data_IF_684839432267
#
_entry.id   IF_684839432267
#
_cell.length_a   1.000
_cell.length_b   1.000
_cell.length_c   1.000
_cell.angle_alpha   90.00
_cell.angle_beta   90.00
_cell.angle_gamma   90.00
#
_symmetry.space_group_name_H-M   'P 1'
#
loop_
_entity.id
_entity.type
_entity.pdbx_description
1 polymer ?
#
# COMPACT_ATOMS: atom_id res chain seq x y z
N UNK A 1 -34.84 12.28 0.78
CA UNK A 1 -33.41 12.00 1.09
C UNK A 1 -32.27 12.74 0.38
N UNK A 2 -32.20 13.60 0.59
CA UNK A 2 -31.43 14.52 -0.73
C UNK A 2 -30.37 14.96 0.10
N UNK A 3 -29.55 13.99 -0.41
CA UNK A 3 -27.65 14.82 -0.22
C UNK A 3 -26.74 13.51 0.70
N UNK A 4 -27.12 12.13 0.95
CA UNK A 4 -25.74 10.99 1.25
C UNK A 4 -25.10 11.16 -0.02
N UNK A 5 -23.87 11.24 0.15
CA UNK A 5 -22.50 12.25 -0.70
C UNK A 5 -21.63 10.37 0.10
N UNK A 6 -21.00 9.69 -0.69
CA UNK A 6 -19.69 8.64 -0.41
C UNK A 6 -18.92 9.14 -1.08
N UNK A 7 -17.72 9.83 -1.01
CA UNK A 7 -16.68 9.99 -1.41
C UNK A 7 -15.14 9.30 -1.70
N UNK A 8 -14.81 8.29 -2.19
CA UNK A 8 -13.81 7.61 -2.07
C UNK A 8 -12.80 8.36 -2.90
N UNK A 9 -11.66 8.46 -1.63
CA UNK A 9 -10.04 8.90 -2.16
C UNK A 9 -9.02 7.56 -2.77
N UNK A 10 -8.88 7.50 -3.76
CA UNK A 10 -8.11 6.28 -4.09
C UNK A 10 -6.79 6.58 -4.22
N UNK A 11 -5.58 6.08 -3.62
CA UNK A 11 -4.12 5.89 -3.70
C UNK A 11 -4.14 4.13 -4.41
N UNK A 12 -4.18 4.38 -5.74
CA UNK A 12 -3.54 2.97 -6.67
C UNK A 12 -2.08 2.44 -6.15
N UNK A 13 -1.42 3.32 -6.00
CA UNK A 13 -0.48 2.66 -5.57
C UNK A 13 0.40 2.11 -4.45
N UNK A 14 -0.65 2.37 -3.78
CA UNK A 14 -0.70 1.50 -2.10
C UNK A 14 -2.17 0.11 -2.58
N UNK A 15 -2.97 0.68 -3.35
CA UNK A 15 -4.18 -0.28 -3.65
C UNK A 15 -5.27 0.05 -2.07
N UNK A 16 -5.40 1.17 -2.19
CA UNK A 16 -6.01 1.54 -0.99
C UNK A 16 -7.58 2.62 -1.29
N UNK A 17 -8.02 3.11 -0.46
CA UNK A 17 -9.53 4.28 -0.52
C UNK A 17 -9.34 4.52 1.37
N UNK A 18 -9.40 5.94 0.93
CA UNK A 18 -10.06 6.55 2.05
C UNK A 18 -11.46 7.18 2.12
N UNK A 19 -12.38 7.36 2.75
CA UNK A 19 -13.84 8.04 2.35
C UNK A 19 -14.35 9.08 3.02
N UNK A 20 -14.72 9.90 2.50
CA UNK A 20 -15.39 11.61 3.14
C UNK A 20 -16.81 10.72 2.64
N UNK A 21 -17.50 11.16 3.93
CA UNK A 21 -19.17 10.79 3.19
C UNK A 21 -19.57 12.38 4.06
N UNK A 22 -20.36 12.70 3.50
CA UNK A 22 -21.02 14.38 3.68
C UNK A 22 -22.39 14.13 3.46
N UNK A 23 -23.24 15.44 4.45
CA UNK A 23 -24.44 15.32 4.03
C UNK A 23 -24.78 16.45 4.29
N UNK A 24 -25.51 17.52 3.77
CA UNK A 24 -25.56 18.78 4.43
C UNK A 24 -24.98 20.06 4.61
N UNK A 25 -24.29 20.14 5.74
CA UNK A 25 -22.99 20.55 5.75
C UNK A 25 -21.95 19.69 6.68
N UNK A 26 -22.26 18.75 6.75
CA UNK A 26 -21.16 17.95 7.94
C UNK A 26 -20.88 16.35 7.18
N UNK A 27 -19.70 16.03 7.34
CA UNK A 27 -19.42 15.19 6.79
C UNK A 27 -18.25 13.98 8.24
N UNK A 28 -17.43 13.18 7.53
CA UNK A 28 -17.19 11.90 8.88
C UNK A 28 -16.44 11.22 7.60
N UNK A 29 -14.90 11.33 7.73
CA UNK A 29 -13.81 10.78 7.43
C UNK A 29 -13.71 9.58 7.64
N UNK A 30 -12.95 8.41 6.66
CA UNK A 30 -12.77 7.23 7.17
C UNK A 30 -11.59 6.22 6.58
N UNK A 31 -10.50 6.10 7.43
CA UNK A 31 -8.97 5.87 7.32
C UNK A 31 -8.44 6.88 6.20
N UNK A 32 -8.03 7.90 6.88
CA UNK A 32 -7.44 9.02 6.06
C UNK A 32 -6.03 9.01 5.64
N UNK A 33 -5.34 8.33 4.88
CA UNK A 33 -4.07 8.61 4.72
C UNK A 33 -2.88 10.14 4.97
N UNK A 34 -1.89 9.88 5.00
CA UNK A 34 -1.23 11.12 5.66
C UNK A 34 -1.30 12.07 5.37
N UNK A 35 -1.52 12.58 3.64
CA UNK A 35 -1.51 13.32 2.67
C UNK A 35 -2.86 13.84 2.80
N UNK A 36 -3.20 14.54 3.92
CA UNK A 36 -4.42 14.80 4.00
C UNK A 36 -5.31 15.82 2.91
N UNK A 37 -4.21 17.07 3.01
CA UNK A 37 -4.47 17.95 1.44
C UNK A 37 -5.63 17.07 0.91
N UNK A 38 -5.83 16.61 0.34
CA UNK A 38 -6.74 15.80 -0.55
C UNK A 38 -8.08 15.42 -0.09
N UNK A 39 -8.37 15.67 1.77
CA UNK A 39 -9.53 15.27 2.33
C UNK A 39 -9.92 16.86 2.69
N UNK A 40 -8.80 17.43 2.70
CA UNK A 40 -9.43 19.04 3.05
C UNK A 40 -10.07 19.51 1.96
N UNK A 41 -9.38 19.19 0.66
CA UNK A 41 -9.78 19.88 -0.62
C UNK A 41 -11.20 19.41 -0.98
N UNK A 42 -11.89 18.15 -0.55
CA UNK A 42 -13.10 17.85 -1.12
C UNK A 42 -14.29 17.97 0.31
N UNK A 43 -13.76 18.55 1.21
CA UNK A 43 -14.41 19.28 2.82
C UNK A 43 -14.87 20.24 2.02
N UNK A 44 -13.67 21.43 1.39
CA UNK A 44 -13.72 22.74 1.30
C UNK A 44 -14.52 23.21 -0.19
N UNK A 45 -14.42 21.93 -1.30
CA UNK A 45 -14.89 21.95 -2.58
C UNK A 45 -16.46 22.21 -2.29
N UNK A 46 -17.04 20.80 -1.12
CA UNK A 46 -18.36 20.92 -0.94
C UNK A 46 -19.13 21.44 0.69
N UNK A 47 -18.49 22.83 1.30
CA UNK A 47 -18.37 23.54 2.35
C UNK A 47 -18.81 22.32 3.40
N UNK A 48 -17.98 21.20 3.48
CA UNK A 48 -18.25 20.50 4.70
C UNK A 48 -17.55 20.68 5.88
N UNK A 49 -18.25 20.16 6.96
CA UNK A 49 -17.09 20.47 7.94
C UNK A 49 -17.18 18.91 9.14
N UNK A 50 -15.42 18.63 8.66
CA UNK A 50 -15.33 17.11 9.20
C UNK A 50 -15.90 17.13 11.10
N UNK A 51 -17.04 16.14 11.17
CA UNK A 51 -17.57 15.96 12.62
C UNK A 51 -16.84 14.69 13.31
N UNK A 52 -16.30 13.43 12.71
CA UNK A 52 -15.69 12.49 12.99
C UNK A 52 -14.59 12.14 11.91
N UNK A 53 -13.36 11.69 12.60
CA UNK A 53 -12.01 11.08 11.96
C UNK A 53 -11.96 9.77 12.15
N UNK A 54 -12.22 8.74 11.81
CA UNK A 54 -12.58 7.32 11.90
C UNK A 54 -11.73 6.37 11.55
N UNK A 55 -10.52 5.62 12.03
CA UNK A 55 -9.84 4.46 11.61
C UNK A 55 -10.12 3.19 11.79
N UNK A 56 -10.74 2.54 11.27
CA UNK A 56 -11.14 0.97 11.55
C UNK A 56 -10.02 -0.09 12.04
N UNK A 57 -9.06 0.16 11.72
CA UNK A 57 -7.82 -0.48 12.69
C UNK A 57 -6.21 0.12 12.52
N UNK A 58 -5.40 -0.02 12.90
CA UNK A 58 -3.80 -0.01 12.60
C UNK A 58 -3.64 -0.62 11.79
N UNK A 59 -3.37 0.36 10.24
CA UNK A 59 -2.78 0.41 9.02
C UNK A 59 -1.61 -0.34 9.25
N UNK A 60 -1.24 -1.21 8.39
CA UNK A 60 0.08 -1.92 8.15
C UNK A 60 1.33 -1.17 6.62
N UNK A 61 0.18 -0.83 5.96
CA UNK A 61 0.71 -0.23 4.32
C UNK A 61 0.56 1.34 4.30
N UNK A 62 0.25 1.90 5.35
CA UNK A 62 0.54 3.09 5.38
C UNK A 62 0.12 3.54 6.49
N UNK A 63 1.08 4.68 6.61
CA UNK A 63 0.61 6.23 7.73
C UNK A 63 -0.46 6.80 7.63
N UNK A 64 -1.20 7.09 9.10
CA UNK A 64 -2.16 7.02 8.83
C UNK A 64 -2.46 8.99 9.35
N UNK A 65 -2.95 9.52 8.75
CA UNK A 65 -3.46 11.17 8.49
C UNK A 65 -4.52 11.47 9.41
N UNK A 66 -5.18 10.54 10.29
CA UNK A 66 -6.41 10.80 10.87
C UNK A 66 -6.09 11.45 12.40
N UNK A 67 -4.88 11.65 12.69
CA UNK A 67 -4.52 12.43 14.26
C UNK A 67 -5.06 14.04 13.36
N UNK A 68 -3.31 14.27 12.34
CA UNK A 68 -3.69 15.61 11.89
C UNK A 68 -4.82 16.01 11.43
N UNK A 69 -5.80 15.68 10.87
CA UNK A 69 -6.86 15.68 10.15
C UNK A 69 -7.86 16.06 11.74
N UNK A 70 -7.79 15.48 12.20
CA UNK A 70 -8.36 15.73 13.49
C UNK A 70 -8.29 17.02 14.23
N UNK A 71 -7.01 17.29 14.15
CA UNK A 71 -6.54 18.42 14.76
C UNK A 71 -6.63 19.96 14.10
N UNK A 72 -6.74 19.12 12.60
CA UNK A 72 -6.87 20.77 11.90
C UNK A 72 -8.42 21.14 11.90
N UNK A 73 -8.91 20.35 12.03
CA UNK A 73 -10.68 20.39 11.47
C UNK A 73 -11.68 20.32 12.69
N UNK A 74 -10.30 19.85 13.99
CA UNK A 74 -11.14 19.74 15.28
C UNK A 74 -12.63 18.68 15.39
N UNK A 75 -12.48 17.75 14.57
CA UNK A 75 -13.09 16.46 14.67
C UNK A 75 -12.87 15.59 15.88
N UNK A 76 -13.88 14.64 16.02
CA UNK A 76 -13.34 13.57 17.30
C UNK A 76 -12.88 12.90 16.35
N UNK A 77 -11.43 12.14 16.47
CA UNK A 77 -10.83 11.17 16.48
C UNK A 77 -11.27 9.91 17.74
N UNK A 78 -11.37 8.99 16.10
CA UNK A 78 -12.34 7.33 17.16
C UNK A 78 -11.35 6.72 16.15
N UNK A 79 -10.66 5.69 17.13
CA UNK A 79 -9.93 4.59 17.28
C UNK A 79 -10.72 3.40 17.75
N UNK A 80 -10.39 1.97 16.86
CA UNK A 80 -10.57 0.95 18.08
C UNK A 80 -9.88 0.91 19.36
N UNK A 81 -10.82 0.25 19.99
CA UNK A 81 -10.53 0.11 21.68
C UNK A 81 -9.32 -1.20 21.70
N UNK A 82 -8.59 -0.78 22.51
CA UNK A 82 -7.55 -1.98 22.76
C UNK A 82 -6.22 -1.43 21.91
N UNK A 83 -6.25 -0.50 21.19
CA UNK A 83 -5.22 -0.31 20.22
C UNK A 83 -4.19 1.02 21.53
N UNK A 84 -3.10 0.48 21.31
CA UNK A 84 -1.83 1.46 21.77
C UNK A 84 -1.65 2.11 21.59
N UNK A 85 -1.85 3.62 21.82
CA UNK A 85 -1.54 4.68 21.23
C UNK A 85 -0.81 5.77 21.82
N UNK A 86 -0.16 6.66 21.72
CA UNK A 86 0.87 7.81 22.57
C UNK A 86 0.24 9.05 22.40
N UNK A 87 -1.21 9.11 21.57
CA UNK A 87 -2.21 10.24 21.90
C UNK A 87 -3.54 10.36 22.28
N UNK A 88 -4.21 11.59 22.45
CA UNK A 88 -5.56 11.27 22.94
C UNK A 88 -6.43 10.70 21.78
N UNK A 89 -7.68 10.31 21.77
CA UNK A 89 -8.45 9.81 20.93
C UNK A 89 -9.53 9.56 21.35
N UNK A 90 -10.37 9.08 21.48
CA UNK A 90 -11.31 8.10 21.64
C UNK A 90 -11.57 6.79 20.98
N UNK A 91 -11.56 6.25 22.28
CA UNK A 91 -11.24 4.38 21.62
C UNK A 91 -13.12 4.14 22.15
N UNK A 92 -13.27 3.37 20.63
CA UNK A 92 -14.85 2.38 20.94
C UNK A 92 -14.57 1.18 20.24
N UNK A 93 -15.39 0.29 21.22
CA UNK A 93 -15.31 -1.07 20.94
C UNK A 93 -16.43 -1.74 20.42
N UNK A 94 -16.96 -2.80 20.71
CA UNK A 94 -18.49 -3.33 20.57
C UNK A 94 -19.86 -3.03 21.38
N UNK A 95 -20.61 -2.75 20.59
CA UNK A 95 -22.21 -2.13 20.69
C UNK A 95 -21.57 -0.86 20.89
N UNK A 96 -20.77 0.05 20.38
CA UNK A 96 -20.47 1.74 20.02
C UNK A 96 -20.94 2.22 19.13
N UNK A 97 -21.85 3.18 19.71
CA UNK A 97 -22.98 4.19 18.51
C UNK A 97 -21.73 5.46 18.96
N UNK A 98 -21.85 6.08 17.72
CA UNK A 98 -21.60 7.18 17.29
C UNK A 98 -22.77 8.01 16.58
N UNK A 99 -23.26 9.09 17.39
CA UNK A 99 -24.32 10.40 16.76
C UNK A 99 -23.78 11.13 15.96
N UNK A 100 -24.33 11.15 14.89
CA UNK A 100 -23.36 12.09 13.78
C UNK A 100 -24.91 13.17 13.20
N UNK A 101 -24.92 13.97 12.76
CA UNK A 101 -25.84 15.29 11.59
C UNK A 101 -26.02 14.26 10.00
N UNK A 102 -25.21 13.12 10.11
CA UNK A 102 -25.43 12.00 8.87
C UNK A 102 -26.22 10.69 9.31
N UNK A 103 -26.08 10.82 10.31
CA UNK A 103 -26.48 9.59 10.62
C UNK A 103 -26.00 8.87 12.00
N UNK A 104 -26.65 7.93 12.55
CA UNK A 104 -26.33 6.88 13.33
C UNK A 104 -24.47 5.66 12.91
N UNK A 105 -23.34 6.04 13.24
CA UNK A 105 -22.56 5.13 12.92
C UNK A 105 -22.39 3.73 14.35
N UNK A 106 -22.52 2.90 13.72
CA UNK A 106 -22.85 1.46 14.73
C UNK A 106 -21.06 1.28 14.76
N UNK A 107 -20.60 0.52 15.44
CA UNK A 107 -19.27 -0.37 15.71
C UNK A 107 -19.24 -1.51 15.43
N UNK A 108 -19.09 -2.30 14.83
CA UNK A 108 -19.24 -3.87 14.84
C UNK A 108 -17.63 -4.44 14.65
N UNK A 109 -17.13 -5.30 15.79
CA UNK A 109 -16.17 -5.64 15.73
C UNK A 109 -15.86 -7.10 14.84
N UNK A 110 -14.94 -6.51 13.63
CA UNK A 110 -14.47 -7.76 12.55
C UNK A 110 -12.99 -7.94 12.96
N UNK A 111 -12.50 -8.33 13.96
CA UNK A 111 -10.98 -8.89 13.96
C UNK A 111 -10.83 -10.19 13.06
N UNK A 112 -9.86 -10.28 12.91
CA UNK A 112 -8.82 -10.95 11.60
C UNK A 112 -7.79 -10.58 10.61
N UNK A 113 -7.79 -9.18 9.76
CA UNK A 113 -6.95 -8.67 9.87
C UNK A 113 -6.51 -8.26 10.49
N UNK A 114 -6.50 -7.40 11.55
CA UNK A 114 -6.16 -7.35 12.94
C UNK A 114 -6.61 -7.69 13.95
N UNK A 115 -5.86 -7.68 15.35
CA UNK A 115 -7.10 -8.15 16.83
C UNK A 115 -7.96 -7.08 16.94
N UNK A 116 -7.58 -5.94 16.77
CA UNK A 116 -8.58 -4.58 17.23
C UNK A 116 -9.17 -4.22 15.90
N UNK A 117 -9.71 -5.35 14.96
CA UNK A 117 -10.57 -4.15 13.70
C UNK A 117 -11.92 -4.09 14.45
N UNK A 118 -12.16 -2.96 13.36
CA UNK A 118 -13.57 -2.69 13.96
C UNK A 118 -14.05 -2.38 11.75
N UNK A 119 -15.51 -2.64 12.35
CA UNK A 119 -16.45 -1.94 10.86
C UNK A 119 -17.37 -0.60 11.62
N UNK A 120 -17.55 -0.02 10.45
CA UNK A 120 -18.15 1.53 11.30
C UNK A 120 -19.65 0.96 9.93
N UNK A 121 -20.75 0.64 10.36
CA UNK A 121 -22.05 0.92 9.96
C UNK A 121 -22.94 2.29 9.86
N UNK A 122 -23.01 2.72 8.69
CA UNK A 122 -24.18 3.98 8.62
C UNK A 122 -25.27 3.93 8.87
N UNK A 123 -26.11 3.99 9.69
CA UNK A 123 -27.76 3.74 9.55
C UNK A 123 -28.34 5.39 9.54
N UNK A 124 -28.79 5.79 8.12
CA UNK A 124 -29.89 6.47 8.38
C UNK A 124 -31.39 6.02 7.87
N UNK A 125 -32.24 6.80 8.66
CA UNK A 125 -33.18 6.29 8.92
C UNK A 125 -34.08 4.61 9.39
N UNK A 126 -33.20 4.41 10.24
CA UNK A 126 -33.48 2.94 10.88
C UNK A 126 -32.79 1.78 9.42
N UNK A 127 -32.06 1.83 8.83
CA UNK A 127 -31.62 0.90 7.92
C UNK A 127 -30.02 1.14 7.62
N UNK A 128 -29.20 0.34 7.40
CA UNK A 128 -28.10 0.43 7.69
C UNK A 128 -27.43 0.66 5.46
N UNK A 129 -27.17 1.77 5.25
CA UNK A 129 -27.00 2.09 4.41
C UNK A 129 -25.18 2.32 3.17
N UNK A 130 -24.28 2.02 4.61
CA UNK A 130 -23.23 1.90 4.28
C UNK A 130 -22.24 1.17 5.23
N UNK A 131 -21.05 0.39 4.92
CA UNK A 131 -20.46 -0.68 6.17
C UNK A 131 -18.89 -0.26 5.53
N UNK A 132 -18.17 0.55 5.99
CA UNK A 132 -16.90 0.95 6.10
C UNK A 132 -16.00 -0.52 6.47
N UNK A 133 -15.35 -1.22 5.90
CA UNK A 133 -15.34 -2.58 6.03
C UNK A 133 -13.60 -2.90 6.47
N UNK A 134 -12.62 -1.57 6.56
CA UNK A 134 -11.61 -1.68 6.45
C UNK A 134 -10.36 -2.09 5.38
N UNK A 135 -10.12 -3.14 6.49
CA UNK A 135 -9.41 -4.60 5.86
C UNK A 135 -9.98 -5.75 6.32
N UNK A 136 -11.12 -6.00 6.47
CA UNK A 136 -11.92 -6.99 6.95
C UNK A 136 -12.77 -7.55 5.94
N UNK A 137 -13.72 -6.97 5.62
CA UNK A 137 -14.34 -7.63 4.40
C UNK A 137 -14.18 -6.81 2.81
N UNK A 138 -13.27 -7.81 1.72
CA UNK A 138 -13.01 -6.92 0.76
C UNK A 138 -13.72 -7.23 -0.20
N UNK A 139 -14.06 -6.73 -1.37
CA UNK A 139 -14.51 -7.67 -3.19
C UNK A 139 -14.05 -8.89 -3.31
N UNK A 140 -15.18 -9.82 -2.98
CA UNK A 140 -14.98 -11.13 -3.08
C UNK A 140 -13.51 -11.81 -2.34
N UNK A 141 -12.80 -11.26 -1.47
CA UNK A 141 -11.51 -11.95 -0.29
C UNK A 141 -12.00 -10.84 0.84
N UNK A 142 -11.05 -11.30 1.65
CA UNK A 142 -10.99 -11.07 2.95
C UNK A 142 -9.07 -10.12 2.87
N UNK A 143 -8.68 -9.41 4.29
CA UNK A 143 -7.36 -8.74 4.52
C UNK A 143 -7.26 -10.03 5.06
N UNK A 144 -5.63 -10.07 4.76
CA UNK A 144 -4.37 -10.91 5.28
C UNK A 144 -4.46 -10.97 6.77
N UNK A 145 -4.37 -12.06 7.53
CA UNK A 145 -4.10 -12.05 9.31
C UNK A 145 -2.68 -12.11 9.37
N UNK A 146 -1.80 -12.37 8.73
CA UNK A 146 -0.15 -12.71 8.95
C UNK A 146 0.61 -11.56 8.92
N UNK A 147 0.10 -10.57 9.21
CA UNK A 147 0.85 -9.28 9.01
C UNK A 147 1.70 -8.91 10.66
N UNK A 148 1.29 -9.80 11.80
CA UNK A 148 1.24 -9.26 13.03
C UNK A 148 2.56 -10.79 13.51
N UNK A 149 2.91 -11.57 12.90
CA UNK A 149 3.46 -12.77 13.63
C UNK A 149 2.62 -14.07 13.01
N UNK A 150 3.55 -14.87 12.97
CA UNK A 150 3.37 -16.17 12.45
C UNK A 150 2.09 -17.34 13.70
N UNK A 151 2.75 -16.60 14.83
CA UNK A 151 1.68 -17.13 16.12
C UNK A 151 0.25 -16.58 16.30
N UNK A 152 0.01 -15.64 15.47
CA UNK A 152 -1.13 -15.09 15.38
C UNK A 152 -2.02 -15.36 13.94
N UNK A 153 -1.27 -15.58 13.25
CA UNK A 153 -1.92 -15.82 11.75
C UNK A 153 -3.12 -16.93 11.67
N UNK A 154 -3.00 -17.70 12.21
CA UNK A 154 -4.15 -19.23 12.57
C UNK A 154 -5.33 -18.50 13.62
N UNK A 155 -5.37 -18.02 14.41
CA UNK A 155 -6.18 -17.78 15.50
C UNK A 155 -7.37 -16.41 14.86
N UNK A 156 -6.15 -15.13 13.99
CA UNK A 156 -6.65 -14.47 13.26
C UNK A 156 -7.45 -14.80 12.26
N UNK A 157 -6.66 -15.64 10.89
CA UNK A 157 -7.98 -16.60 10.37
C UNK A 157 -9.29 -16.41 10.60
N UNK A 158 -9.08 -17.82 11.91
CA UNK A 158 -10.30 -18.07 12.12
C UNK A 158 -10.84 -16.46 12.90
N UNK A 159 -10.79 -16.22 13.14
CA UNK A 159 -11.61 -14.65 13.65
C UNK A 159 -12.36 -14.30 12.28
N UNK A 160 -10.98 -13.34 11.67
CA UNK A 160 -11.83 -13.54 10.08
C UNK A 160 -12.94 -14.10 10.01
N UNK A 161 -12.77 -15.30 9.82
CA UNK A 161 -14.04 -16.14 9.15
C UNK A 161 -15.31 -15.81 9.89
N UNK A 162 -15.47 -16.21 11.45
CA UNK A 162 -16.29 -15.18 12.43
C UNK A 162 -16.76 -13.91 12.17
N UNK A 163 -15.77 -12.97 12.09
CA UNK A 163 -16.25 -11.78 11.52
C UNK A 163 -17.23 -11.57 10.38
N UNK A 164 -16.78 -12.22 9.36
CA UNK A 164 -17.70 -12.64 7.85
C UNK A 164 -19.04 -12.86 8.35
N UNK A 165 -19.31 -13.77 9.10
CA UNK A 165 -20.29 -14.49 9.90
C UNK A 165 -21.14 -13.51 10.15
N UNK A 166 -20.58 -12.96 11.44
CA UNK A 166 -21.33 -11.52 11.81
C UNK A 166 -21.92 -10.30 10.70
N UNK A 167 -20.87 -10.06 9.99
CA UNK A 167 -21.73 -8.91 9.01
C UNK A 167 -22.81 -9.85 8.24
N UNK A 168 -23.14 -11.23 7.55
CA UNK A 168 -23.86 -11.57 7.08
C UNK A 168 -25.34 -11.40 8.13
N UNK A 169 -24.85 -11.77 9.17
CA UNK A 169 -26.03 -11.66 10.46
C UNK A 169 -26.86 -10.25 10.71
N UNK A 170 -25.83 -9.55 10.70
CA UNK A 170 -25.94 -8.00 11.77
C UNK A 170 -26.56 -6.77 10.66
N UNK A 171 -25.96 -6.97 9.57
CA UNK A 171 -25.84 -5.13 8.70
C UNK A 171 -26.86 -5.61 7.62
N UNK A 172 -27.67 -4.52 7.15
CA UNK A 172 -28.83 -4.50 6.36
C UNK A 172 -28.37 -5.20 4.83
N UNK A 173 -28.83 -6.46 4.17
CA UNK A 173 -28.34 -6.59 3.17
C UNK A 173 -28.28 -5.59 1.70
N UNK A 174 -28.24 -4.82 1.88
CA UNK A 174 -28.43 -3.81 0.83
C UNK A 174 -27.64 -2.38 0.99
N UNK A 175 -26.57 -2.26 2.51
CA UNK A 175 -25.92 -1.92 2.58
C UNK A 175 -24.31 -2.20 1.72
N UNK A 176 -24.00 -0.69 0.70
CA UNK A 176 -23.02 -0.35 0.39
C UNK A 176 -21.65 -0.83 1.16
N UNK A 177 -20.66 -1.33 0.41
CA UNK A 177 -19.08 -2.11 0.86
C UNK A 177 -18.54 -1.31 0.41
N UNK A 178 -17.84 -1.15 1.69
CA UNK A 178 -16.52 0.42 1.22
C UNK A 178 -15.66 -0.10 2.04
N UNK A 179 -14.91 -0.95 1.44
CA UNK A 179 -13.07 -1.50 2.18
C UNK A 179 -12.27 -0.47 1.66
N UNK A 180 -11.01 -0.56 2.73
CA UNK A 180 -10.04 0.54 2.72
C UNK A 180 -9.29 -0.03 1.95
N UNK A 181 -8.70 -1.15 1.59
CA UNK A 181 -8.05 -1.99 1.03
C UNK A 181 -8.59 -3.08 0.29
N UNK A 182 -7.88 -3.67 -1.27
CA UNK A 182 -8.36 -4.55 -1.87
C UNK A 182 -8.21 -4.19 -3.85
N UNK A 183 -7.77 -2.56 -3.62
CA UNK A 183 -7.69 -2.00 -4.99
C UNK A 183 -6.07 -2.56 -5.81
N UNK A 184 -5.28 -3.60 -5.20
CA UNK A 184 -4.07 -4.17 -5.96
C UNK A 184 -3.30 -3.61 -4.46
N UNK A 185 -3.50 -3.77 -2.99
CA UNK A 185 -2.95 -3.92 -2.08
C UNK A 185 -2.65 -5.28 -1.25
N UNK A 186 -1.16 -5.38 -1.06
CA UNK A 186 -0.89 -6.74 -0.42
C UNK A 186 -1.23 -6.77 0.83
N UNK A 187 -2.46 -5.82 1.54
CA UNK A 187 -3.03 -6.44 3.00
C UNK A 187 -4.12 -7.18 2.13
N UNK A 188 -4.33 -7.46 1.19
CA UNK A 188 -5.27 -8.41 0.68
C UNK A 188 -4.93 -10.06 0.93
N UNK A 189 -5.59 -10.68 0.88
CA UNK A 189 -5.17 -12.90 1.36
C UNK A 189 -5.50 -12.49 -0.49
N UNK A 190 -5.94 -12.51 -0.92
CA UNK A 190 -5.92 -12.84 -2.95
C UNK A 190 -6.72 -11.89 -3.32
N UNK A 191 -6.40 -12.38 -4.82
CA UNK A 191 -7.18 -10.98 -5.93
C UNK A 191 -8.70 -10.66 -5.39
N UNK A 192 -8.50 -9.30 -5.69
CA UNK A 192 -10.28 -8.32 -5.64
C UNK A 192 -10.70 -8.55 -6.92
N UNK A 193 -12.08 -8.22 -6.77
CA UNK A 193 -13.30 -8.48 -8.11
C UNK A 193 -13.93 -7.53 -8.16
N UNK A 194 -13.63 -6.67 -8.64
CA UNK A 194 -15.28 -5.28 -8.59
C UNK A 194 -14.41 -3.89 -8.13
N UNK A 195 -15.61 -2.99 -8.04
CA UNK A 195 -15.47 -1.80 -6.95
C UNK A 195 -15.91 -1.30 -6.00
N UNK A 196 -17.57 -2.23 -6.69
CA UNK A 196 -18.30 -1.50 -5.65
C UNK A 196 -19.48 -3.01 -5.34
N UNK A 197 -19.95 -2.99 -4.05
CA UNK A 197 -20.64 -4.35 -4.45
C UNK A 197 -21.93 -3.98 -2.53
N UNK A 198 -22.84 -4.42 -2.68
CA UNK A 198 -23.83 -4.80 -1.42
C UNK A 198 -23.25 -6.01 -0.04
N UNK A 199 -23.28 -5.98 0.83
CA UNK A 199 -23.60 -7.16 1.71
C UNK A 199 -24.18 -8.39 1.01
N UNK A 200 -24.83 -8.60 0.79
CA UNK A 200 -26.07 -9.21 -0.02
C UNK A 200 -25.33 -10.13 -1.14
N UNK A 201 -24.46 -9.11 -2.59
CA UNK A 201 -23.96 -9.60 -3.22
C UNK A 201 -22.57 -10.25 -2.88
N UNK A 202 -21.62 -9.76 -1.26
CA UNK A 202 -20.76 -10.54 -0.73
C UNK A 202 -21.35 -11.94 -0.08
N UNK A 203 -22.01 -11.66 0.07
CA UNK A 203 -22.54 -13.15 1.17
C UNK A 203 -23.13 -14.20 0.03
N UNK A 204 -23.28 -14.03 -1.05
CA UNK A 204 -23.51 -14.70 -1.81
C UNK A 204 -22.72 -15.08 -3.15
N UNK A 205 -20.76 -14.57 -3.37
CA UNK A 205 -20.02 -14.83 -3.84
C UNK A 205 -19.09 -14.46 -3.03
N UNK A 206 -18.77 -14.10 -2.23
CA UNK A 206 -17.57 -14.45 -1.43
C UNK A 206 -17.12 -15.74 -0.59
N UNK A 207 -16.05 -16.51 -1.18
CA UNK A 207 -15.91 -17.59 -0.41
C UNK A 207 -15.99 -17.19 1.20
N UNK A 208 -15.73 -16.15 1.83
CA UNK A 208 -15.50 -16.44 3.30
C UNK A 208 -16.76 -16.56 4.02
N UNK A 209 -18.01 -16.11 3.10
CA UNK A 209 -19.61 -16.51 3.52
C UNK A 209 -19.50 -17.80 3.36
N UNK A 210 -19.42 -18.58 2.65
CA UNK A 210 -20.09 -20.39 2.09
C UNK A 210 -19.48 -21.36 2.98
N UNK A 211 -17.63 -21.11 3.05
CA UNK A 211 -16.83 -22.13 3.24
C UNK A 211 -16.73 -22.50 4.88
N UNK A 212 -16.60 -23.29 5.36
CA UNK A 212 -16.15 -24.08 6.36
C UNK A 212 -15.08 -23.80 7.14
N UNK A 213 -15.41 -23.15 8.33
CA UNK A 213 -14.25 -22.74 8.98
C UNK A 213 -12.56 -23.18 9.06
N UNK A 214 -12.74 -24.36 9.05
CA UNK A 214 -11.14 -25.30 8.65
C UNK A 214 -10.84 -24.95 7.72
N UNK A 215 -11.69 -25.02 6.72
CA UNK A 215 -11.19 -24.88 5.07
C UNK A 215 -10.77 -23.75 5.04
N UNK A 216 -11.57 -22.91 5.29
CA UNK A 216 -11.49 -21.38 5.18
C UNK A 216 -9.93 -20.96 5.44
N UNK A 217 -9.50 -21.28 6.48
CA UNK A 217 -8.15 -21.06 7.43
C UNK A 217 -7.46 -21.79 6.59
N UNK A 218 -7.06 -22.88 6.38
CA UNK A 218 -6.30 -23.81 5.12
C UNK A 218 -6.41 -22.91 4.43
N UNK A 219 -7.30 -22.73 3.42
CA UNK A 219 -6.82 -22.16 2.28
C UNK A 219 -6.70 -20.52 2.18
N UNK A 220 -6.73 -19.88 2.78
CA UNK A 220 -6.33 -18.54 3.45
C UNK A 220 -5.15 -18.01 3.72
N UNK A 221 -4.57 -19.42 4.31
CA UNK A 221 -2.93 -19.28 5.10
C UNK A 221 -2.02 -20.10 4.00
N UNK A 222 -2.41 -20.73 3.26
CA UNK A 222 -1.57 -21.30 1.94
C UNK A 222 -2.12 -20.69 0.66
N UNK A 223 -2.34 -19.21 0.47
CA UNK A 223 -2.64 -18.46 -0.58
C UNK A 223 -1.45 -17.46 -0.26
N UNK A 224 -1.15 -17.30 1.32
CA UNK A 224 -0.67 -15.94 1.67
C UNK A 224 0.88 -16.02 1.00
N UNK A 225 1.06 -14.52 0.54
CA UNK A 225 2.76 -14.22 -0.84
C UNK A 225 3.27 -13.47 0.38
N UNK A 226 4.99 -13.10 0.33
CA UNK A 226 5.51 -11.80 0.52
C UNK A 226 4.38 -11.27 0.71
N UNK A 227 5.06 -10.01 1.79
CA UNK A 227 4.38 -8.71 1.62
C UNK A 227 5.53 -7.24 2.24
N UNK A 228 5.44 -5.93 1.93
CA UNK A 228 6.12 -5.30 1.85
C UNK A 228 7.09 -5.18 3.02
N UNK A 229 8.15 -4.93 3.09
CA UNK A 229 9.12 -5.08 4.08
C UNK A 229 9.07 -3.92 5.32
N UNK A 230 8.07 -2.86 4.56
CA UNK A 230 8.28 -1.65 5.43
C UNK A 230 7.27 -1.40 6.16
N UNK A 231 5.83 -2.80 6.11
CA UNK A 231 4.98 -2.50 6.46
C UNK A 231 5.50 -2.71 8.54
N UNK A 232 6.46 -3.52 8.62
CA UNK A 232 6.88 -3.34 9.82
C UNK A 232 7.39 -2.23 10.50
N UNK A 233 7.18 -0.86 9.99
CA UNK A 233 7.52 0.56 10.50
C UNK A 233 5.83 1.37 10.69
N UNK A 234 4.66 1.09 9.47
CA UNK A 234 3.50 1.38 9.89
C UNK A 234 3.01 1.44 11.31
N UNK A 235 3.12 0.63 11.66
CA UNK A 235 2.16 -0.20 13.05
C UNK A 235 3.20 1.52 14.47
N UNK A 236 4.05 0.78 14.30
CA UNK A 236 4.64 1.97 15.63
C UNK A 236 4.62 3.29 15.23
N UNK A 237 4.66 3.40 13.65
CA UNK A 237 4.39 4.86 13.33
C UNK A 237 3.21 5.16 13.97
N UNK A 238 1.85 4.62 12.82
CA UNK A 238 0.90 5.02 13.38
C UNK A 238 0.44 5.08 14.90
N UNK A 239 1.40 4.42 16.07
CA UNK A 239 1.01 4.26 17.32
C UNK A 239 1.14 5.37 17.97
N UNK A 240 2.34 6.18 17.49
CA UNK A 240 3.62 7.44 18.13
C UNK A 240 1.79 8.81 17.65
N UNK A 241 1.63 8.36 16.34
CA UNK A 241 0.81 9.35 16.16
C UNK A 241 1.43 10.32 14.99
N UNK A 242 1.39 10.42 13.69
CA UNK A 242 1.84 11.14 11.99
C UNK A 242 2.15 12.67 12.75
N UNK A 243 2.83 13.49 12.36
CA UNK A 243 2.72 14.94 12.34
C UNK A 243 2.48 15.66 11.00
N UNK A 244 2.20 16.55 11.24
CA UNK A 244 2.62 17.45 9.53
C UNK A 244 3.30 16.41 8.77
N UNK A 245 2.67 16.82 7.51
CA UNK A 245 3.77 16.40 6.40
C UNK A 245 4.11 17.78 5.71
N UNK A 246 5.76 17.75 5.06
CA UNK A 246 6.32 18.91 4.25
C UNK A 246 6.48 18.49 2.72
N UNK A 247 6.04 18.91 2.07
CA UNK A 247 6.20 18.12 0.88
C UNK A 247 6.54 19.67 -0.40
N UNK A 248 7.05 20.37 0.11
CA UNK A 248 8.10 21.38 -0.01
C UNK A 248 9.35 20.42 -1.09
N UNK A 249 9.46 21.08 -2.05
CA UNK A 249 11.02 19.97 -2.47
C UNK A 249 12.52 20.15 -1.48
N UNK A 250 12.72 19.31 -2.12
CA UNK A 250 13.84 18.85 -1.19
C UNK A 250 15.13 19.78 -1.20
N UNK A 251 16.36 20.10 -1.01
CA UNK A 251 17.60 20.71 -1.48
C UNK A 251 18.11 20.29 -2.85
N UNK A 252 18.13 21.38 -3.94
CA UNK A 252 18.60 20.87 -5.28
C UNK A 252 19.88 20.26 -4.64
N UNK A 253 20.25 18.84 -5.59
CA UNK A 253 21.44 17.67 -5.65
C UNK A 253 21.96 18.10 -7.12
N UNK A 254 23.49 18.45 -7.08
CA UNK A 254 24.68 18.77 -7.98
C UNK A 254 24.82 17.34 -8.72
N UNK A 255 25.44 17.28 -9.88
CA UNK A 255 25.97 16.17 -10.24
C UNK A 255 26.94 15.52 -9.46
N UNK A 256 27.81 16.85 -8.48
CA UNK A 256 28.88 16.46 -7.53
C UNK A 256 28.58 15.45 -5.88
N UNK A 257 26.72 16.39 -5.79
CA UNK A 257 26.23 15.77 -4.77
C UNK A 257 25.76 14.03 -4.85
N UNK A 258 25.54 13.60 -6.12
CA UNK A 258 24.87 12.42 -6.76
C UNK A 258 25.65 11.55 -6.36
N UNK A 259 27.04 11.90 -6.50
CA UNK A 259 28.05 10.53 -6.77
C UNK A 259 28.52 10.49 -5.33
N UNK A 260 28.73 11.62 -4.65
CA UNK A 260 29.02 11.52 -3.44
C UNK A 260 28.33 10.90 -1.98
N UNK A 261 27.00 10.85 -2.87
CA UNK A 261 25.27 10.01 -1.88
C UNK A 261 25.72 9.03 -2.34
N UNK A 262 25.98 8.33 -3.41
CA UNK A 262 26.12 6.72 -4.27
C UNK A 262 27.51 6.09 -3.44
N UNK A 263 28.54 7.05 -3.29
CA UNK A 263 29.43 6.56 -3.15
C UNK A 263 29.55 6.05 -1.18
N UNK A 264 28.77 7.15 -0.69
CA UNK A 264 28.36 6.95 0.73
C UNK A 264 26.75 6.02 1.15
N UNK A 265 26.40 4.98 -0.07
CA UNK A 265 25.62 4.29 0.18
C UNK A 265 24.47 4.43 0.40
N UNK A 266 24.12 5.90 0.01
CA UNK A 266 22.52 6.46 -0.40
C UNK A 266 21.83 6.38 -1.47
N UNK A 267 20.66 6.02 -1.35
CA UNK A 267 19.76 5.59 -2.71
C UNK A 267 20.37 6.80 -3.49
N UNK A 268 20.28 6.78 -4.66
CA UNK A 268 19.90 7.87 -5.48
C UNK A 268 18.58 7.26 -6.86
N UNK A 269 17.60 7.22 -6.92
CA UNK A 269 16.66 6.95 -7.26
C UNK A 269 16.16 8.10 -8.24
N UNK A 270 16.03 6.93 -9.71
CA UNK A 270 15.70 7.35 -10.59
C UNK A 270 14.39 7.49 -11.17
N UNK A 271 13.71 8.28 -11.40
CA UNK A 271 11.77 8.32 -11.03
C UNK A 271 11.66 8.06 -12.46
N UNK A 272 12.45 8.38 -13.92
CA UNK A 272 11.77 8.27 -14.92
C UNK A 272 11.74 6.81 -15.45
N UNK A 273 10.41 7.29 -16.90
CA UNK A 273 10.04 5.78 -16.95
C UNK A 273 11.19 5.07 -17.35
N UNK A 274 10.88 3.41 -17.10
CA UNK A 274 11.53 2.06 -16.92
C UNK A 274 12.18 2.13 -18.57
N UNK A 275 11.74 2.59 -19.73
CA UNK A 275 12.60 2.72 -21.01
C UNK A 275 13.29 3.77 -21.18
N UNK A 276 13.23 4.71 -19.98
CA UNK A 276 14.11 5.99 -20.44
C UNK A 276 15.60 5.69 -19.36
N UNK A 277 15.10 5.29 -18.42
CA UNK A 277 16.42 4.71 -17.54
C UNK A 277 17.25 3.33 -17.96
N UNK A 278 16.51 2.52 -19.18
CA UNK A 278 17.23 1.60 -19.81
C UNK A 278 17.77 1.94 -20.84
N UNK A 279 17.59 2.87 -21.20
CA UNK A 279 18.07 3.60 -22.42
C UNK A 279 19.31 4.71 -21.93
N UNK A 280 19.07 5.53 -21.00
CA UNK A 280 20.17 6.08 -20.27
C UNK A 280 20.34 6.33 -18.89
N UNK A 281 20.38 6.24 -17.97
CA UNK A 281 21.00 6.69 -16.60
C UNK A 281 22.16 6.76 -16.13
N UNK A 282 22.44 7.42 -14.87
CA UNK A 282 23.84 7.37 -13.82
C UNK A 282 23.54 6.29 -13.51
N UNK A 283 25.16 5.36 -13.61
CA UNK A 283 25.45 4.09 -13.38
C UNK A 283 25.68 4.12 -11.65
N UNK A 284 24.66 2.89 -11.13
CA UNK A 284 24.42 3.06 -9.96
C UNK A 284 23.22 3.56 -9.30
N UNK A 285 23.05 4.42 -10.13
CA UNK A 285 21.38 4.52 -9.90
C UNK A 285 20.24 3.88 -9.95
N UNK A 286 18.80 3.78 -8.61
CA UNK A 286 17.93 2.70 -8.35
C UNK A 286 16.92 3.14 -9.64
N UNK A 287 16.31 2.32 -10.41
CA UNK A 287 14.77 2.58 -11.32
C UNK A 287 14.20 2.33 -10.27
N UNK A 288 12.75 3.30 -10.41
CA UNK A 288 11.91 3.30 -10.00
C UNK A 288 10.76 4.17 -10.37
N UNK A 289 9.95 3.66 -11.22
CA UNK A 289 9.19 3.89 -12.47
C UNK A 289 7.85 5.03 -11.63
N UNK A 290 8.05 6.28 -11.52
CA UNK A 290 6.88 7.23 -10.39
C UNK A 290 5.60 6.74 -10.74
N UNK A 291 5.41 6.31 -12.39
CA UNK A 291 4.22 5.86 -12.61
C UNK A 291 4.03 4.68 -12.71
N UNK A 292 4.30 3.49 -11.56
CA UNK A 292 4.25 2.22 -11.19
C UNK A 292 3.79 2.27 -9.55
N UNK A 293 4.46 1.07 -9.29
CA UNK A 293 4.46 0.78 -8.02
C UNK A 293 5.55 1.25 -7.16
N UNK A 294 5.95 1.93 -7.52
CA UNK A 294 7.71 2.78 -7.15
C UNK A 294 8.01 2.68 -5.57
N UNK A 295 6.77 3.33 -5.08
CA UNK A 295 6.85 3.35 -3.75
C UNK A 295 6.93 2.52 -2.79
N UNK A 296 5.73 1.27 -3.20
CA UNK A 296 5.78 -0.48 -2.51
C UNK A 296 6.90 -1.09 -2.63
N UNK A 297 7.55 -0.93 -3.93
CA UNK A 297 8.85 -1.78 -4.26
C UNK A 297 10.12 -1.04 -3.54
N UNK A 298 10.20 0.09 -3.77
CA UNK A 298 11.41 1.24 -3.06
C UNK A 298 11.23 0.58 -1.53
N UNK A 299 10.07 0.87 -0.88
CA UNK A 299 9.86 0.59 0.39
C UNK A 299 10.06 -0.76 0.89
N UNK A 300 10.06 -1.83 0.31
CA UNK A 300 10.56 -3.30 0.02
C UNK A 300 11.64 -3.44 -0.06
N UNK A 301 12.47 -2.19 -0.19
CA UNK A 301 13.79 -3.39 -1.21
C UNK A 301 14.69 -2.35 -0.24
N UNK A 302 13.97 -0.93 0.39
CA UNK A 302 14.83 0.01 1.48
C UNK A 302 15.56 -0.11 2.24
N UNK A 303 16.79 -0.25 3.24
CA UNK A 303 17.05 -0.23 4.59
C UNK A 303 16.35 0.64 5.10
N UNK A 304 15.77 0.93 6.07
CA UNK A 304 14.68 1.82 6.60
C UNK A 304 15.65 3.05 7.40
N UNK A 305 15.76 4.31 6.60
CA UNK A 305 16.24 4.86 7.64
C UNK A 305 17.49 5.52 6.50
N UNK A 306 17.73 4.58 5.17
CA UNK A 306 18.68 5.27 4.30
C UNK A 306 17.94 6.54 3.76
N UNK A 307 19.33 7.35 3.79
CA UNK A 307 19.09 8.79 2.79
C UNK A 307 18.35 8.59 1.34
N UNK A 308 17.52 10.11 0.55
CA UNK A 308 17.08 8.93 -0.89
C UNK A 308 17.22 10.43 -1.22
N UNK A 309 18.29 10.20 -2.26
CA UNK A 309 18.18 11.75 -3.53
C UNK A 309 17.17 11.01 -5.03
N UNK A 310 16.06 11.82 -4.75
CA UNK A 310 15.40 11.51 -6.51
C UNK A 310 15.77 12.30 -7.75
N UNK A 311 15.92 12.11 -8.64
CA UNK A 311 16.00 12.04 -9.84
C UNK A 311 14.96 11.88 -10.80
N UNK A 312 14.47 13.05 -10.88
CA UNK A 312 13.22 12.93 -12.17
C UNK A 312 13.29 13.89 -13.34
N UNK A 313 12.55 13.96 -14.80
CA UNK A 313 12.72 14.48 -15.46
C UNK A 313 12.44 15.79 -15.31
N UNK A 314 10.79 16.22 -14.29
CA UNK A 314 10.61 17.18 -14.10
C UNK A 314 10.44 17.43 -12.43
N UNK A 315 9.88 18.36 -12.03
CA UNK A 315 9.62 18.73 -10.60
C UNK A 315 7.85 18.18 -10.22
N UNK A 316 6.88 17.84 -11.19
CA UNK A 316 6.09 16.95 -11.16
C UNK A 316 6.27 15.36 -10.66
N UNK A 317 7.22 14.43 -11.13
CA UNK A 317 7.64 13.46 -10.96
C UNK A 317 8.56 13.34 -9.12
N UNK A 318 9.30 14.65 -9.03
CA UNK A 318 9.52 14.88 -7.60
C UNK A 318 9.07 14.42 -6.29
N UNK A 319 7.50 15.71 -6.68
CA UNK A 319 6.55 15.95 -6.12
C UNK A 319 5.67 14.74 -5.89
N UNK A 320 5.34 13.95 -6.71
CA UNK A 320 4.20 12.48 -6.93
C UNK A 320 5.42 11.62 -6.00
N UNK A 321 6.37 11.47 -6.50
CA UNK A 321 7.11 10.80 -5.61
C UNK A 321 7.18 10.60 -3.58
N UNK A 322 7.64 12.21 -3.82
CA UNK A 322 7.55 12.71 -1.95
C UNK A 322 6.11 12.71 -1.33
N UNK A 323 5.49 12.67 -2.29
CA UNK A 323 4.01 12.18 -1.47
C UNK A 323 3.39 11.21 -1.80
N UNK A 324 4.29 9.84 -2.17
CA UNK A 324 4.45 8.41 -2.11
C UNK A 324 4.93 8.00 -1.03
N UNK A 325 5.89 8.77 -0.70
CA UNK A 325 7.12 8.54 0.48
C UNK A 325 6.80 8.67 1.78
N UNK A 326 5.89 9.95 1.99
CA UNK A 326 5.35 10.45 3.29
C UNK A 326 4.36 9.70 3.51
N UNK A 327 3.45 8.65 2.67
CA UNK A 327 2.51 7.34 3.16
C UNK A 327 2.78 6.69 3.50
N UNK A 328 3.70 6.19 3.19
CA UNK A 328 4.54 5.27 3.73
C UNK A 328 5.75 5.40 5.20
N UNK A 329 5.67 7.05 5.40
CA UNK A 329 6.64 6.95 6.45
C UNK A 329 7.69 7.48 5.89
N UNK A 330 8.52 8.17 5.15
CA UNK A 330 9.15 8.33 4.24
C UNK A 330 9.25 9.74 4.16
N UNK A 331 9.51 10.59 5.09
CA UNK A 331 8.86 12.00 5.56
C UNK A 331 9.90 13.13 4.10
N UNK A 332 11.07 12.90 4.04
CA UNK A 332 11.76 14.58 3.87
C UNK A 332 13.26 13.01 3.07
N UNK A 333 13.24 12.98 1.43
CA UNK A 333 14.42 12.80 0.27
C UNK A 333 15.41 13.80 1.15
N UNK A 334 16.65 13.62 0.93
CA UNK A 334 17.62 14.68 1.26
C UNK A 334 18.34 15.52 -0.11
N UNK A 335 17.82 14.96 -0.87
CA UNK A 335 17.97 16.04 -2.16
C UNK A 335 16.85 15.66 -3.35
N UNK A 336 17.20 16.12 -4.39
CA UNK A 336 16.52 15.76 -5.96
C UNK A 336 17.00 16.54 -6.63
N UNK A 337 17.19 16.39 -7.90
CA UNK A 337 17.86 16.91 -8.91
C UNK A 337 16.61 16.15 -10.34
N UNK A 338 16.41 17.32 -11.35
CA UNK A 338 15.65 17.40 -12.50
C UNK A 338 16.06 17.12 -13.40
N UNK A 339 16.29 16.82 -14.87
CA UNK A 339 16.22 16.84 -15.91
C UNK A 339 16.82 14.89 -16.71
N UNK A 340 17.48 15.50 -17.17
CA UNK A 340 18.63 13.66 -17.87
C UNK A 340 19.41 13.57 -17.25
N UNK A 341 19.37 12.18 -17.40
CA UNK A 341 20.57 11.48 -16.82
C UNK A 341 22.25 12.41 -17.49
N UNK A 342 22.24 13.06 -18.66
CA UNK A 342 23.68 14.03 -18.77
C UNK A 342 23.86 15.02 -18.05
N UNK A 343 22.44 15.72 -17.59
CA UNK A 343 22.84 16.68 -16.30
C UNK A 343 23.05 16.29 -15.06
N UNK A 344 23.21 15.15 -14.67
CA UNK A 344 23.13 14.07 -13.46
C UNK A 344 24.45 13.86 -13.23
N UNK A 345 25.41 13.49 -14.51
CA UNK A 345 26.42 12.56 -14.58
C UNK A 345 27.62 13.29 -13.96
N UNK A 346 28.95 12.83 -13.28
CA UNK A 346 30.23 13.14 -13.32
C UNK A 346 31.48 12.36 -13.74
N UNK A 347 32.30 12.53 -13.58
CA UNK A 347 33.53 11.83 -13.89
C UNK A 347 33.52 10.54 -12.77
N UNK A 348 33.23 10.57 -11.84
CA UNK A 348 33.13 9.13 -10.77
C UNK A 348 31.61 8.80 -10.89
N UNK A 349 30.68 9.35 -11.52
CA UNK A 349 29.17 8.42 -11.65
C UNK A 349 29.33 8.79 -13.01
N UNK A 350 29.44 8.17 -13.91
CA UNK A 350 29.08 7.54 -15.20
C UNK A 350 28.07 7.85 -15.94
N UNK A 351 27.53 7.86 -16.55
CA UNK A 351 26.36 7.10 -17.64
C UNK A 351 26.28 5.56 -17.81
N UNK A 352 25.21 4.71 -17.69
CA UNK A 352 24.92 3.72 -18.29
C UNK A 352 23.74 3.13 -18.92
N UNK A 353 23.44 2.04 -19.50
CA UNK A 353 22.59 1.66 -20.19
C UNK A 353 22.15 0.51 -20.19
N UNK A 354 21.52 -0.46 -20.72
CA UNK A 354 21.17 -1.80 -20.81
C UNK A 354 19.89 -2.30 -21.84
N UNK A 355 20.21 -3.19 -22.74
CA UNK A 355 19.40 -3.67 -23.61
C UNK A 355 17.87 -3.94 -22.81
N UNK A 356 16.75 -3.67 -23.61
CA UNK A 356 15.35 -4.17 -23.08
C UNK A 356 15.47 -5.38 -24.23
N UNK A 357 14.46 -6.36 -24.09
CA UNK A 357 13.78 -7.05 -24.96
C UNK A 357 12.64 -7.96 -25.00
N UNK A 358 11.84 -8.22 -25.51
CA UNK A 358 10.48 -8.61 -25.46
C UNK A 358 10.74 -10.37 -24.91
N UNK A 359 9.66 -10.81 -24.56
CA UNK A 359 9.57 -12.21 -24.75
C UNK A 359 9.80 -13.30 -25.77
N UNK A 360 9.45 -12.91 -26.64
CA UNK A 360 9.77 -13.29 -27.86
C UNK A 360 11.55 -13.30 -28.08
N UNK A 361 11.92 -11.98 -28.65
CA UNK A 361 13.69 -11.81 -28.54
C UNK A 361 13.86 -12.97 -27.47
N UNK A 362 13.96 -12.98 -26.12
CA UNK A 362 14.46 -14.23 -25.10
C UNK A 362 14.07 -15.34 -25.70
N UNK A 363 13.12 -16.20 -25.92
CA UNK A 363 12.54 -17.19 -26.77
C UNK A 363 13.20 -17.43 -28.11
N UNK A 364 13.24 -16.33 -28.86
CA UNK A 364 14.90 -16.62 -29.92
C UNK A 364 16.16 -16.76 -29.14
N UNK A 365 16.61 -16.25 -28.55
CA UNK A 365 17.87 -16.26 -27.78
C UNK A 365 18.01 -17.38 -26.98
N UNK A 366 17.32 -18.22 -26.10
CA UNK A 366 17.24 -19.24 -25.84
C UNK A 366 16.72 -20.76 -26.71
N UNK A 367 16.81 -20.22 -27.61
CA UNK A 367 16.86 -21.50 -28.84
C UNK A 367 18.18 -21.29 -29.67
N UNK A 368 18.95 -19.89 -29.48
CA UNK A 368 19.93 -19.76 -29.92
C UNK A 368 21.42 -20.72 -29.35
N UNK A 369 20.94 -20.34 -27.93
CA UNK A 369 21.67 -20.81 -26.93
C UNK A 369 20.87 -21.25 -25.66
N UNK A 370 20.97 -22.35 -25.50
CA UNK A 370 20.37 -22.92 -24.41
C UNK A 370 20.82 -22.67 -22.54
N UNK A 371 22.06 -22.63 -22.62
CA UNK A 371 22.70 -22.32 -21.74
C UNK A 371 22.39 -20.66 -21.38
N UNK A 372 21.48 -19.85 -21.92
CA UNK A 372 21.54 -18.37 -21.89
C UNK A 372 21.02 -18.35 -20.01
N UNK A 373 21.36 -17.68 -19.37
CA UNK A 373 21.13 -17.78 -17.94
C UNK A 373 19.95 -16.67 -17.64
N UNK A 374 19.34 -17.25 -16.96
CA UNK A 374 17.64 -16.37 -17.05
C UNK A 374 18.24 -16.10 -15.35
N UNK A 375 17.34 -14.90 -15.24
CA UNK A 375 16.68 -14.39 -13.75
C UNK A 375 15.61 -13.98 -13.57
N UNK A 376 14.57 -14.60 -12.77
CA UNK A 376 13.53 -14.41 -12.82
C UNK A 376 13.77 -14.05 -11.72
N UNK A 377 12.71 -12.83 -11.53
CA UNK A 377 12.39 -11.80 -10.13
C UNK A 377 10.97 -11.61 -9.94
N UNK A 378 9.86 -12.28 -10.46
CA UNK A 378 8.79 -12.35 -9.95
C UNK A 378 8.71 -12.66 -9.05
N UNK A 379 7.34 -12.71 -8.08
CA UNK A 379 7.05 -13.48 -7.05
C UNK A 379 6.51 -14.48 -6.50
N UNK A 380 6.64 -15.12 -5.93
CA UNK A 380 6.87 -16.74 -5.82
C UNK A 380 5.54 -17.02 -6.66
N UNK A 381 4.37 -17.11 -6.68
CA UNK A 381 3.03 -17.24 -7.32
C UNK A 381 2.87 -16.94 -8.47
N UNK A 382 3.72 -15.76 -8.91
CA UNK A 382 3.41 -15.52 -10.43
C UNK A 382 4.76 -15.98 -11.09
N UNK A 383 5.69 -17.19 -10.40
CA UNK A 383 6.80 -18.04 -10.85
C UNK A 383 6.00 -19.67 -11.02
N UNK A 384 5.36 -19.65 -9.90
CA UNK A 384 4.44 -21.08 -9.64
C UNK A 384 3.40 -21.12 -11.19
N UNK A 385 2.51 -19.92 -11.32
CA UNK A 385 1.63 -20.16 -12.42
C UNK A 385 2.30 -20.30 -14.08
N UNK A 386 3.23 -20.45 -14.01
CA UNK A 386 4.68 -20.25 -15.17
C UNK A 386 5.76 -19.69 -15.46
N UNK A 387 7.02 -20.47 -15.83
CA UNK A 387 8.55 -19.77 -15.73
C UNK A 387 9.00 -20.42 -17.02
N UNK A 388 9.99 -19.94 -16.75
CA UNK A 388 11.22 -19.76 -18.10
C UNK A 388 11.61 -21.01 -17.73
N UNK A 389 12.39 -22.37 -18.74
CA UNK A 389 12.77 -23.42 -18.10
C UNK A 389 14.13 -23.43 -18.43
N UNK A 390 14.59 -23.59 -16.63
CA UNK A 390 16.28 -22.92 -16.21
C UNK A 390 16.38 -21.91 -16.16
N UNK A 391 15.35 -20.95 -15.74
CA UNK A 391 15.79 -19.75 -14.99
C UNK A 391 15.77 -20.04 -13.73
N UNK A 392 16.78 -18.94 -12.92
CA UNK A 392 17.22 -19.13 -11.76
C UNK A 392 16.01 -17.94 -10.99
N UNK A 393 15.29 -18.58 -10.03
CA UNK A 393 14.30 -17.63 -9.33
C UNK A 393 14.54 -17.35 -8.20
N UNK A 394 14.57 -15.93 -8.00
CA UNK A 394 14.99 -14.97 -7.07
C UNK A 394 14.15 -14.11 -7.05
N UNK A 395 12.62 -13.86 -6.00
CA UNK A 395 12.02 -12.95 -6.26
C UNK A 395 12.66 -11.43 -5.48
N UNK A 396 12.32 -11.19 -5.97
CA UNK A 396 12.72 -9.29 -6.08
C UNK A 396 12.93 -8.80 -4.84
N UNK A 397 11.78 -9.07 -3.73
CA UNK A 397 12.07 -8.78 -2.17
C UNK A 397 13.39 -9.59 -1.65
N UNK A 398 13.80 -10.58 -2.29
CA UNK A 398 14.58 -11.68 -1.20
C UNK A 398 16.24 -10.91 -2.11
N UNK A 399 16.18 -10.43 -3.55
CA UNK A 399 17.36 -10.48 -4.29
C UNK A 399 18.57 -9.64 -3.31
N UNK A 400 18.10 -8.76 -2.48
CA UNK A 400 19.26 -7.82 -1.94
C UNK A 400 19.89 -8.95 -0.77
N UNK A 401 19.30 -9.50 0.13
CA UNK A 401 19.73 -10.81 0.50
C UNK A 401 20.73 -11.81 -0.20
N UNK A 402 20.45 -11.57 -0.76
CA UNK A 402 20.89 -12.94 -2.19
C UNK A 402 21.98 -12.72 -3.38
N UNK A 403 22.36 -11.04 -3.17
CA UNK A 403 22.56 -10.79 -4.34
C UNK A 403 24.39 -11.48 -4.49
N UNK A 404 25.11 -12.07 -3.57
CA UNK A 404 26.35 -12.65 -3.18
C UNK A 404 26.06 -14.19 -4.39
N UNK A 405 25.16 -14.76 -4.09
CA UNK A 405 24.38 -15.58 -4.81
C UNK A 405 24.57 -15.42 -6.18
N UNK A 406 23.33 -14.42 -6.26
CA UNK A 406 23.16 -14.45 -7.59
C UNK A 406 24.62 -13.75 -8.80
N UNK A 407 25.58 -12.83 -7.99
CA UNK A 407 26.46 -12.71 -8.68
C UNK A 407 27.65 -13.95 -8.98
N UNK A 408 27.72 -15.04 -8.23
CA UNK A 408 28.42 -16.45 -8.02
C UNK A 408 27.70 -16.67 -9.16
N UNK A 409 26.62 -17.12 -9.15
CA UNK A 409 25.61 -17.54 -10.13
C UNK A 409 26.01 -16.98 -11.48
N UNK A 410 25.69 -15.51 -12.14
CA UNK A 410 25.88 -15.42 -13.29
C UNK A 410 27.59 -15.18 -14.08
N UNK A 411 28.77 -15.36 -12.97
CA UNK A 411 30.08 -15.31 -13.39
C UNK A 411 30.27 -16.92 -13.28
N UNK A 412 29.45 -18.03 -12.87
CA UNK A 412 30.07 -19.40 -13.14
C UNK A 412 29.08 -19.58 -14.30
N UNK A 413 28.40 -18.92 -15.24
CA UNK A 413 27.32 -19.07 -16.20
C UNK A 413 27.93 -18.41 -17.53
N UNK A 414 28.66 -16.92 -17.04
CA UNK A 414 28.99 -16.08 -18.05
C UNK A 414 30.33 -17.02 -18.95
N UNK A 415 30.73 -17.93 -18.67
CA UNK A 415 31.36 -18.53 -18.94
C UNK A 415 31.50 -19.13 -20.42
N UNK A 416 30.34 -18.40 -21.20
CA UNK A 416 29.39 -18.84 -21.82
C UNK A 416 29.82 -17.17 -22.98
N UNK A 417 30.48 -16.67 -22.50
CA UNK A 417 30.41 -15.13 -23.44
C UNK A 417 29.25 -14.14 -22.83
N UNK A 418 29.61 -12.70 -23.02
CA UNK A 418 28.69 -11.92 -23.08
C UNK A 418 27.17 -11.76 -24.19
N UNK A 419 26.17 -11.41 -23.55
CA UNK A 419 25.13 -11.35 -24.26
C UNK A 419 24.33 -9.87 -24.27
#
# INVERSE_FOLDING_TARGET
MTGLEVIAIDTPNLGDRSYVVGSGSSAIVIDPQRDIDRVEEILDQHGWSASHVLETHFHNDYVSGGLELARRTKAEYVVPEGMEIDFAARQVGAAAELASDIGRLRVIPTPGHTPNHISFALNVGGADVALFTGGSLLFGSVGRPDLLGQELTEPLARSQWRSMRRIGAEITPLAQVYPTHGFGSFCSATATVGNESTVAEQVASNPAFSVAEDTFVEELIAGLDAYPAYYAHMGPANQRGAGPIDLSLPMVATAGDIARRMAAGEWVVDLRHRQAFAADHVKGALSFDVHGNAVTYLGWMIDWGTPITLLGADAVEVQTMQRELVRIGIDRPVGYAIGTSADWVSSTAPRSWYRRVTHVDLAQALADDPSLPVLDLRRNTEFDDGYVLGAKHVPLHELRGRIDEVRRWADDTSKHGPV
#
